data_IF_214004761474
#
_entry.id   IF_214004761474
#
_cell.length_a   1.000
_cell.length_b   1.000
_cell.length_c   1.000
_cell.angle_alpha   90.00
_cell.angle_beta   90.00
_cell.angle_gamma   90.00
#
_symmetry.space_group_name_H-M   'P 1'
#
loop_
_entity.id
_entity.type
_entity.pdbx_description
1 polymer ?
#
# COMPACT_ATOMS: atom_id res chain seq x y z
N UNK A 1 16.84 63.42 58.83
CA UNK A 1 15.66 64.02 58.46
C UNK A 1 15.94 64.24 56.73
N UNK A 2 15.58 63.78 55.84
CA UNK A 2 15.28 64.16 54.64
C UNK A 2 16.74 64.52 53.21
N UNK A 3 16.57 63.67 52.58
CA UNK A 3 16.45 64.65 51.03
C UNK A 3 17.62 64.07 50.19
N UNK A 4 17.32 62.96 49.29
CA UNK A 4 16.85 63.21 47.70
C UNK A 4 17.74 63.32 46.26
N UNK A 5 17.98 61.80 45.58
CA UNK A 5 18.15 62.18 43.99
C UNK A 5 19.62 62.19 44.13
N UNK A 6 19.81 61.52 42.68
CA UNK A 6 19.52 61.26 41.15
C UNK A 6 19.96 59.80 40.68
N UNK A 7 19.47 59.88 39.60
CA UNK A 7 19.50 58.43 38.65
C UNK A 7 21.03 58.17 37.74
N UNK A 8 21.60 57.38 37.35
CA UNK A 8 22.46 57.06 36.26
C UNK A 8 21.92 55.54 35.56
N UNK A 9 21.58 56.28 34.35
CA UNK A 9 21.31 55.53 33.32
C UNK A 9 22.66 53.82 32.84
N UNK A 10 21.43 53.25 32.43
CA UNK A 10 22.75 51.88 32.01
C UNK A 10 21.80 51.69 30.47
N UNK A 11 21.81 51.53 29.01
CA UNK A 11 21.91 50.62 28.22
C UNK A 11 22.19 49.54 28.18
N UNK A 12 21.06 48.58 27.93
CA UNK A 12 21.66 46.99 27.78
C UNK A 12 22.17 46.72 26.32
N UNK A 13 23.32 46.23 25.94
CA UNK A 13 23.43 45.53 24.58
C UNK A 13 22.53 44.27 24.08
N UNK A 14 22.49 44.58 23.13
CA UNK A 14 21.66 43.69 22.60
C UNK A 14 22.41 42.08 22.18
N UNK A 15 22.77 40.77 22.74
CA UNK A 15 23.17 40.14 22.19
C UNK A 15 22.96 39.18 21.92
N UNK A 16 22.75 39.17 20.09
CA UNK A 16 22.10 38.44 19.29
C UNK A 16 22.34 37.06 19.34
N UNK A 17 21.05 36.44 19.85
CA UNK A 17 21.30 35.06 19.81
C UNK A 17 20.94 34.46 18.91
N UNK A 18 21.78 34.01 17.78
CA UNK A 18 21.49 33.17 16.67
C UNK A 18 21.12 32.12 16.93
N UNK A 19 19.72 31.54 16.85
CA UNK A 19 18.76 30.25 17.43
C UNK A 19 18.96 29.52 15.91
N UNK A 20 20.20 28.61 15.89
CA UNK A 20 19.94 28.06 14.61
C UNK A 20 18.81 27.16 14.38
N UNK A 21 18.25 26.57 13.60
CA UNK A 21 17.69 26.39 12.98
C UNK A 21 17.16 24.77 13.52
N UNK A 22 15.97 24.34 15.16
CA UNK A 22 16.24 22.51 15.27
C UNK A 22 15.96 21.88 13.68
N UNK A 23 16.79 21.21 13.54
CA UNK A 23 16.78 20.09 12.23
C UNK A 23 15.52 19.37 12.60
N UNK A 24 14.39 19.41 11.49
CA UNK A 24 13.44 18.81 12.13
C UNK A 24 13.92 17.60 11.41
N UNK A 25 13.38 16.64 12.85
CA UNK A 25 13.81 15.22 12.19
C UNK A 25 12.50 14.71 11.17
N UNK A 26 13.25 14.18 10.53
CA UNK A 26 12.67 13.30 9.19
C UNK A 26 11.65 12.40 9.55
N UNK A 27 10.20 11.98 9.12
CA UNK A 27 9.43 11.34 9.53
C UNK A 27 9.79 9.65 9.45
N UNK A 28 9.15 9.09 10.76
CA UNK A 28 9.46 7.45 10.45
C UNK A 28 8.47 6.65 9.94
N UNK A 29 8.38 5.91 8.93
CA UNK A 29 7.50 5.28 8.35
C UNK A 29 7.84 3.32 8.85
N UNK A 30 7.42 2.94 9.50
CA UNK A 30 6.84 1.72 10.04
C UNK A 30 6.43 0.76 9.14
N UNK A 31 6.88 -0.31 8.41
CA UNK A 31 6.03 -0.90 7.86
C UNK A 31 6.37 -2.68 7.51
N UNK A 32 5.37 -3.49 7.26
CA UNK A 32 5.76 -5.08 7.24
C UNK A 32 4.49 -5.95 7.87
N UNK A 33 3.39 -5.34 8.36
CA UNK A 33 2.76 -6.33 8.90
C UNK A 33 1.49 -5.76 7.24
N UNK A 34 0.96 -6.54 7.06
CA UNK A 34 -0.26 -6.90 5.94
C UNK A 34 -1.33 -5.87 6.29
N UNK A 35 -1.62 -5.67 7.16
CA UNK A 35 -2.81 -5.13 7.55
C UNK A 35 -2.47 -3.65 8.10
N UNK A 36 -1.12 -3.31 7.66
CA UNK A 36 -0.74 -1.82 7.89
C UNK A 36 -0.50 -0.92 6.53
N UNK A 37 -1.18 0.45 6.51
CA UNK A 37 -1.35 1.11 5.19
C UNK A 37 -0.12 0.88 4.34
N UNK A 38 1.18 0.49 4.60
CA UNK A 38 2.68 1.19 4.18
C UNK A 38 3.06 -0.14 3.69
N UNK A 39 1.75 -1.23 3.57
CA UNK A 39 2.63 -2.62 3.12
C UNK A 39 2.93 -3.11 1.51
N UNK A 40 2.48 -2.04 0.92
CA UNK A 40 3.50 -1.84 -0.28
C UNK A 40 4.61 -1.69 -0.42
N UNK A 41 5.65 -1.19 1.09
CA UNK A 41 7.24 -1.66 0.84
C UNK A 41 7.60 -2.83 1.05
N UNK A 42 6.73 -3.54 1.32
CA UNK A 42 7.29 -4.89 1.56
C UNK A 42 7.38 -5.71 0.49
N UNK A 43 8.51 -6.46 0.62
CA UNK A 43 8.76 -8.11 -0.72
C UNK A 43 7.55 -8.28 -1.06
N UNK A 44 6.52 -8.75 0.17
CA UNK A 44 5.73 -9.99 -0.21
C UNK A 44 4.61 -9.11 -0.71
N UNK A 45 4.58 -7.95 -1.34
CA UNK A 45 3.55 -6.76 -1.65
C UNK A 45 3.06 -7.68 -3.42
N UNK A 46 1.90 -8.17 -3.45
CA UNK A 46 1.67 -8.08 -4.79
C UNK A 46 2.33 -6.99 -6.08
N UNK A 47 3.23 -7.22 -6.58
CA UNK A 47 3.97 -6.82 -7.19
C UNK A 47 4.67 -7.31 -8.75
N UNK A 48 4.18 -7.65 -9.90
CA UNK A 48 4.40 -8.46 -10.80
C UNK A 48 6.14 -7.41 -11.24
N UNK A 49 7.25 -8.67 -11.09
CA UNK A 49 8.34 -8.39 -11.49
C UNK A 49 9.08 -9.44 -12.60
N UNK A 50 9.63 -9.06 -13.71
CA UNK A 50 10.20 -9.65 -14.93
C UNK A 50 11.90 -9.63 -14.24
N UNK A 51 12.25 -10.87 -13.56
CA UNK A 51 13.48 -10.71 -13.33
C UNK A 51 14.29 -11.80 -13.90
N UNK A 52 15.50 -11.65 -14.70
CA UNK A 52 15.99 -12.41 -15.95
C UNK A 52 15.49 -13.01 -16.82
N UNK A 53 14.80 -14.30 -17.17
CA UNK A 53 14.11 -14.97 -18.23
C UNK A 53 12.55 -15.15 -17.53
N UNK A 54 12.73 -14.68 -16.00
CA UNK A 54 11.24 -15.48 -15.36
C UNK A 54 10.39 -14.35 -14.73
N UNK A 55 9.10 -14.15 -14.88
CA UNK A 55 7.86 -13.24 -14.20
C UNK A 55 7.71 -14.02 -12.73
N UNK A 56 7.53 -13.22 -11.91
CA UNK A 56 7.24 -13.19 -10.42
C UNK A 56 6.32 -12.13 -10.10
N UNK A 57 5.57 -13.12 -9.22
CA UNK A 57 4.41 -12.48 -8.25
C UNK A 57 4.52 -11.17 -7.21
N UNK A 58 5.69 -11.13 -6.92
CA UNK A 58 6.44 -10.16 -5.76
C UNK A 58 7.62 -10.35 -5.88
N UNK A 59 8.08 -9.23 -4.92
CA UNK A 59 9.70 -8.99 -4.72
C UNK A 59 9.92 -9.84 -3.99
N UNK A 60 9.46 -10.86 -3.20
CA UNK A 60 10.15 -12.19 -2.05
C UNK A 60 10.02 -12.93 -2.59
N UNK A 61 9.53 -13.46 -3.92
CA UNK A 61 9.23 -14.71 -5.02
C UNK A 61 10.75 -14.40 -5.54
N UNK A 62 10.60 -13.48 -6.46
CA UNK A 62 12.08 -13.36 -6.95
C UNK A 62 12.88 -13.42 -6.35
N UNK A 63 13.12 -12.72 -5.06
CA UNK A 63 14.71 -12.74 -4.28
C UNK A 63 14.61 -14.07 -3.42
N UNK A 64 13.88 -14.68 -3.43
CA UNK A 64 14.13 -16.44 -3.11
C UNK A 64 14.16 -17.30 -4.08
N UNK A 65 13.57 -16.86 -5.59
CA UNK A 65 14.41 -17.88 -6.39
C UNK A 65 15.83 -17.46 -7.09
N UNK A 66 15.97 -16.10 -7.06
CA UNK A 66 17.97 -15.93 -7.15
C UNK A 66 18.92 -16.74 -6.14
N UNK A 67 18.47 -17.04 -5.06
CA UNK A 67 19.07 -18.05 -4.36
C UNK A 67 19.60 -18.98 -5.06
N UNK A 68 18.87 -19.86 -6.05
CA UNK A 68 18.89 -20.73 -6.98
C UNK A 68 19.69 -20.81 -8.21
N UNK A 69 20.58 -19.90 -8.55
CA UNK A 69 21.05 -19.19 -9.73
C UNK A 69 21.77 -20.45 -10.49
N UNK A 70 21.69 -21.76 -10.07
CA UNK A 70 22.63 -22.87 -10.71
C UNK A 70 21.45 -23.62 -10.87
N UNK A 71 20.19 -23.28 -10.53
CA UNK A 71 19.13 -24.27 -9.93
C UNK A 71 17.88 -23.86 -11.14
N UNK A 72 17.74 -24.14 -12.03
CA UNK A 72 16.69 -22.92 -13.11
C UNK A 72 15.14 -24.25 -12.72
N UNK A 73 14.90 -25.23 -11.89
CA UNK A 73 14.05 -26.37 -12.10
C UNK A 73 13.85 -26.03 -10.48
N UNK A 74 14.58 -25.50 -9.32
CA UNK A 74 14.10 -24.88 -8.49
C UNK A 74 13.58 -23.50 -8.26
N UNK A 75 14.22 -22.72 -9.56
CA UNK A 75 13.53 -21.13 -9.34
C UNK A 75 12.35 -21.30 -10.20
N UNK A 76 11.72 -22.32 -11.56
CA UNK A 76 10.80 -22.20 -11.80
C UNK A 76 9.73 -22.85 -10.69
N UNK A 77 10.06 -23.33 -9.97
CA UNK A 77 9.28 -24.28 -8.81
C UNK A 77 9.12 -22.97 -7.34
N UNK A 78 9.82 -22.39 -7.36
CA UNK A 78 9.50 -21.02 -6.87
C UNK A 78 8.28 -19.97 -7.61
N UNK A 79 8.91 -19.50 -8.78
CA UNK A 79 8.00 -18.53 -9.63
C UNK A 79 6.59 -18.97 -9.92
N UNK A 80 6.59 -20.42 -9.60
CA UNK A 80 5.16 -20.72 -9.63
C UNK A 80 4.01 -21.30 -8.20
N UNK A 81 4.67 -20.42 -7.38
CA UNK A 81 4.03 -20.51 -5.98
C UNK A 81 3.08 -19.08 -5.99
N UNK A 82 2.05 -19.51 -5.19
CA UNK A 82 0.76 -18.36 -5.26
C UNK A 82 1.23 -17.54 -4.40
N UNK A 83 1.95 -18.08 -3.52
CA UNK A 83 2.37 -17.03 -1.87
C UNK A 83 3.67 -16.83 -1.49
N UNK A 84 4.04 -15.81 -1.21
CA UNK A 84 5.64 -15.59 -1.12
C UNK A 84 5.81 -16.59 0.57
N UNK A 85 5.00 -17.07 1.62
CA UNK A 85 5.02 -17.70 2.24
C UNK A 85 5.61 -18.94 1.63
N UNK A 86 5.16 -19.59 0.95
CA UNK A 86 5.43 -20.87 0.29
C UNK A 86 6.63 -20.72 -0.61
N UNK A 87 7.21 -19.45 -1.27
CA UNK A 87 8.00 -19.25 -1.45
C UNK A 87 9.24 -19.69 -0.46
N UNK A 88 9.12 -18.94 0.24
CA UNK A 88 10.15 -19.25 1.60
C UNK A 88 10.13 -20.28 2.05
N UNK A 89 9.26 -20.84 2.49
CA UNK A 89 8.99 -22.70 2.91
C UNK A 89 10.21 -23.47 1.92
N UNK A 90 9.86 -23.37 0.82
CA UNK A 90 10.09 -23.93 -0.27
C UNK A 90 11.59 -23.45 -0.32
N UNK A 91 12.05 -22.81 -0.48
CA UNK A 91 13.50 -21.99 -0.32
C UNK A 91 14.43 -22.26 1.46
N UNK A 92 13.96 -22.56 2.15
CA UNK A 92 14.18 -23.38 3.59
C UNK A 92 14.61 -24.78 3.68
N UNK A 93 13.47 -25.25 2.67
CA UNK A 93 13.48 -26.67 2.70
C UNK A 93 14.96 -27.27 1.70
N UNK A 94 15.26 -25.97 1.01
CA UNK A 94 16.33 -26.45 -0.46
C UNK A 94 17.59 -25.56 0.29
N UNK A 95 17.56 -25.43 1.46
CA UNK A 95 19.01 -24.97 1.88
C UNK A 95 20.27 -24.74 1.34
N UNK A 96 20.43 -26.76 1.00
CA UNK A 96 22.13 -27.12 0.87
C UNK A 96 22.10 -26.92 -0.73
N UNK A 97 20.86 -26.10 -1.66
CA UNK A 97 21.27 -25.90 -2.66
C UNK A 97 21.67 -24.36 -2.91
N UNK A 98 21.88 -23.36 -1.99
CA UNK A 98 21.81 -22.06 -1.79
C UNK A 98 23.60 -21.77 -1.82
N UNK A 99 24.66 -21.11 -2.81
CA UNK A 99 25.87 -20.99 -2.92
C UNK A 99 26.23 -20.49 -1.58
N UNK A 100 27.46 -20.68 -1.28
CA UNK A 100 27.79 -20.54 -0.06
C UNK A 100 28.21 -18.66 -0.06
N UNK A 101 28.51 -18.32 -0.96
CA UNK A 101 28.53 -16.96 -1.22
C UNK A 101 27.74 -15.79 -1.28
N UNK A 102 26.33 -16.54 -1.11
CA UNK A 102 24.79 -16.20 -1.30
C UNK A 102 24.90 -14.80 0.00
N UNK A 103 25.49 -15.14 1.38
CA UNK A 103 25.32 -13.80 2.32
C UNK A 103 26.22 -12.92 1.75
N UNK A 104 27.07 -12.57 0.68
CA UNK A 104 27.95 -11.42 0.00
C UNK A 104 26.89 -11.00 -1.08
N UNK A 105 26.45 -11.32 -1.55
CA UNK A 105 25.63 -10.79 -3.09
C UNK A 105 24.33 -10.58 -2.75
N UNK A 106 23.51 -10.98 -1.23
CA UNK A 106 22.14 -10.72 -0.69
C UNK A 106 21.79 -9.57 -1.28
N UNK A 107 22.23 -8.57 -0.55
CA UNK A 107 22.29 -6.96 -0.57
C UNK A 107 21.73 -6.44 -1.52
N UNK A 108 22.73 -7.04 -3.09
CA UNK A 108 23.04 -6.56 -3.78
C UNK A 108 22.03 -6.72 -4.85
N UNK A 109 21.47 -8.48 -4.98
CA UNK A 109 20.40 -8.91 -5.52
C UNK A 109 18.70 -8.02 -4.76
N UNK A 110 18.92 -8.36 -3.78
CA UNK A 110 17.56 -7.73 -2.80
C UNK A 110 17.25 -6.10 -3.64
N UNK A 111 18.68 -5.25 -3.54
CA UNK A 111 18.32 -3.62 -4.21
C UNK A 111 18.19 -4.07 -6.10
N UNK A 112 18.87 -5.19 -6.43
CA UNK A 112 17.85 -4.97 -7.86
C UNK A 112 16.45 -5.27 -8.55
N UNK A 113 15.98 -6.35 -7.24
CA UNK A 113 14.59 -6.82 -7.30
C UNK A 113 13.93 -5.59 -7.18
N UNK A 114 14.30 -4.84 -5.72
CA UNK A 114 13.16 -3.89 -5.03
C UNK A 114 13.84 -2.47 -6.23
N UNK A 115 14.74 -2.64 -7.24
CA UNK A 115 14.37 -1.65 -8.50
C UNK A 115 13.64 -2.18 -9.56
N UNK A 116 13.85 -2.66 -9.82
CA UNK A 116 13.02 -3.40 -10.71
C UNK A 116 11.20 -3.70 -10.57
N UNK A 117 10.78 -4.01 -9.32
CA UNK A 117 9.25 -3.41 -8.24
C UNK A 117 9.01 -2.05 -8.87
N UNK A 118 10.16 -1.42 -8.17
CA UNK A 118 9.54 -0.05 -8.40
C UNK A 118 9.67 0.98 -9.60
N UNK A 119 10.89 0.33 -10.65
CA UNK A 119 10.62 0.41 -12.15
C UNK A 119 9.76 0.00 -13.03
N UNK A 120 9.27 -1.11 -12.75
CA UNK A 120 8.14 -1.57 -13.37
C UNK A 120 6.93 -1.54 -13.55
N UNK A 121 6.74 -0.64 -12.33
CA UNK A 121 5.36 -0.59 -11.75
C UNK A 121 5.30 1.06 -10.89
N UNK A 122 4.59 1.84 -12.24
CA UNK A 122 4.90 2.88 -12.34
C UNK A 122 3.89 3.47 -10.88
N UNK A 123 2.66 3.23 -10.86
CA UNK A 123 1.86 3.61 -9.63
C UNK A 123 2.90 3.19 -8.21
N UNK A 124 3.76 2.31 -7.74
CA UNK A 124 4.50 2.23 -6.48
C UNK A 124 5.50 2.96 -6.41
N UNK A 125 6.09 3.29 -7.59
CA UNK A 125 7.23 4.15 -8.43
C UNK A 125 6.66 5.37 -7.59
N UNK A 126 5.37 5.75 -7.90
CA UNK A 126 4.67 7.21 -7.28
C UNK A 126 4.17 7.06 -5.98
N UNK A 127 4.00 5.89 -5.19
CA UNK A 127 3.47 6.06 -3.48
C UNK A 127 5.32 5.83 -3.17
N UNK A 128 6.62 5.17 -3.19
CA UNK A 128 7.44 5.58 -2.88
C UNK A 128 8.21 7.01 -2.65
N UNK A 129 8.07 6.98 -3.94
CA UNK A 129 8.63 8.86 -3.63
C UNK A 129 7.79 9.70 -3.09
N UNK A 130 6.45 9.37 -3.08
CA UNK A 130 5.42 10.11 -1.83
C UNK A 130 5.72 10.02 -0.54
N UNK A 131 6.65 8.93 -0.51
CA UNK A 131 6.83 8.95 1.20
C UNK A 131 8.03 9.56 1.76
N UNK A 132 8.39 10.70 0.57
CA UNK A 132 9.10 11.84 0.60
C UNK A 132 10.73 11.71 1.44
N UNK A 133 10.92 12.32 2.20
CA UNK A 133 12.59 12.43 3.33
C UNK A 133 12.05 10.94 4.36
N UNK A 134 10.93 10.38 4.36
CA UNK A 134 10.64 9.70 5.79
C UNK A 134 12.02 8.50 5.36
N UNK A 135 12.39 7.98 6.61
CA UNK A 135 12.63 7.18 6.97
C UNK A 135 12.17 5.80 7.08
N UNK A 136 12.31 4.88 6.27
CA UNK A 136 11.88 3.51 6.28
C UNK A 136 12.28 2.26 6.87
N UNK A 137 11.76 2.04 7.95
CA UNK A 137 11.58 1.07 9.04
C UNK A 137 11.11 -0.27 8.82
N UNK A 138 11.29 -0.93 8.23
CA UNK A 138 11.05 -2.29 7.85
C UNK A 138 10.51 -3.80 9.27
N UNK A 139 9.36 -3.12 9.70
CA UNK A 139 9.43 -4.25 11.13
C UNK A 139 9.23 -5.87 11.13
N UNK A 140 10.23 -6.55 11.23
CA UNK A 140 10.40 -8.31 11.52
C UNK A 140 10.49 -8.32 12.87
N UNK A 141 9.49 -10.09 13.76
CA UNK A 141 10.00 -10.06 14.56
C UNK A 141 10.77 -11.44 14.37
N UNK A 142 11.41 -11.79 13.49
CA UNK A 142 11.96 -12.76 13.10
C UNK A 142 13.47 -12.51 12.24
N UNK A 143 13.21 -11.86 11.52
CA UNK A 143 14.62 -10.97 10.50
C UNK A 143 14.70 -9.62 10.94
N UNK A 144 16.04 -9.96 11.28
CA UNK A 144 16.86 -8.88 12.11
C UNK A 144 17.73 -8.36 10.81
N UNK A 145 18.14 -9.36 10.20
CA UNK A 145 18.55 -8.60 9.22
C UNK A 145 18.13 -7.87 8.05
N UNK A 146 17.58 -7.87 7.34
CA UNK A 146 16.51 -6.98 6.50
C UNK A 146 15.57 -5.92 7.65
N UNK A 147 15.46 -6.15 8.73
CA UNK A 147 14.09 -5.05 9.50
C UNK A 147 14.60 -5.12 10.93
N UNK A 148 14.32 -4.39 11.83
CA UNK A 148 13.95 -4.58 13.29
C UNK A 148 13.37 -4.44 13.62
N UNK A 149 13.05 -5.38 14.91
CA UNK A 149 12.06 -5.80 16.02
C UNK A 149 11.70 -4.40 16.76
N UNK A 150 10.90 -5.11 17.53
CA UNK A 150 9.82 -3.73 18.60
C UNK A 150 10.68 -3.25 19.33
N UNK A 151 12.07 -3.95 19.69
CA UNK A 151 12.74 -2.97 20.25
C UNK A 151 13.97 -2.22 20.12
N UNK A 152 13.48 -2.31 18.72
CA UNK A 152 14.29 -1.55 17.58
C UNK A 152 16.05 -2.18 17.20
N UNK A 153 15.99 -3.53 17.69
CA UNK A 153 16.65 -3.94 17.23
C UNK A 153 17.05 -4.74 15.68
N UNK A 154 17.90 -4.94 15.07
CA UNK A 154 18.33 -5.38 13.75
C UNK A 154 18.78 -3.92 12.89
N UNK A 155 19.28 -4.28 11.61
CA UNK A 155 20.04 -3.55 10.46
C UNK A 155 19.14 -3.07 9.47
N UNK A 156 17.86 -2.84 10.00
CA UNK A 156 17.08 -2.36 8.37
C UNK A 156 17.34 -2.61 7.35
N UNK A 157 17.84 -3.23 6.81
CA UNK A 157 18.61 -3.55 4.98
C UNK A 157 17.50 -3.22 4.40
N UNK A 158 16.64 -3.71 4.34
CA UNK A 158 15.46 -3.48 3.25
C UNK A 158 14.94 -2.06 3.46
N UNK A 159 14.64 -1.13 4.42
CA UNK A 159 14.28 0.29 4.55
C UNK A 159 15.61 1.30 4.10
N UNK A 160 16.96 0.59 3.92
CA UNK A 160 17.78 1.23 3.38
C UNK A 160 17.94 0.78 1.94
N UNK A 161 17.90 -0.21 1.58
CA UNK A 161 17.88 -0.38 0.11
C UNK A 161 16.58 0.33 -0.27
N UNK A 162 15.28 0.73 0.41
CA UNK A 162 14.12 0.99 -0.45
C UNK A 162 14.55 2.96 -0.38
N UNK A 163 14.75 3.07 0.59
CA UNK A 163 15.40 4.64 0.59
C UNK A 163 16.61 4.90 -0.41
N UNK A 164 17.33 4.36 -0.95
CA UNK A 164 18.39 4.44 -1.82
C UNK A 164 17.64 4.28 -3.22
N UNK A 165 16.59 3.39 -3.55
CA UNK A 165 15.74 2.73 -4.44
C UNK A 165 14.91 4.41 -4.85
N UNK A 166 14.27 4.96 -3.38
CA UNK A 166 13.39 5.74 -3.89
C UNK A 166 14.80 7.46 -4.45
N UNK A 167 15.68 7.49 -3.96
CA UNK A 167 16.98 8.75 -3.94
C UNK A 167 17.23 8.43 -5.64
N UNK A 168 17.93 6.75 -6.15
CA UNK A 168 17.90 6.63 -7.89
C UNK A 168 16.53 7.09 -8.33
N UNK A 169 15.58 7.10 -8.01
CA UNK A 169 14.15 7.05 -8.94
C UNK A 169 14.16 8.77 -9.23
N UNK A 170 14.35 9.78 -7.91
CA UNK A 170 14.46 10.90 -7.93
C UNK A 170 15.58 11.45 -9.14
N UNK A 171 16.75 10.95 -9.19
CA UNK A 171 17.31 11.07 -10.40
C UNK A 171 17.22 10.91 -11.68
N UNK A 172 16.45 10.03 -12.03
CA UNK A 172 16.13 9.27 -13.27
C UNK A 172 14.78 10.05 -13.99
N UNK A 173 15.48 10.72 -14.82
CA UNK A 173 13.89 11.36 -15.84
C UNK A 173 13.35 10.43 -16.14
N UNK A 174 11.64 10.79 -17.12
CA UNK A 174 10.65 10.13 -16.70
C UNK A 174 10.41 8.87 -17.98
N UNK A 175 11.99 8.61 -18.42
CA UNK A 175 11.49 7.55 -19.94
C UNK A 175 12.42 6.37 -19.58
N UNK A 176 11.88 5.77 -18.00
CA UNK A 176 12.34 4.44 -18.15
C UNK A 176 12.09 3.54 -18.88
N UNK A 177 11.47 3.82 -19.79
CA UNK A 177 10.93 2.43 -20.55
C UNK A 177 11.71 1.67 -21.47
N UNK A 178 12.97 2.65 -21.74
CA UNK A 178 14.08 2.22 -22.83
C UNK A 178 14.96 0.89 -21.84
N UNK A 179 15.57 1.32 -20.55
CA UNK A 179 16.30 0.26 -20.22
C UNK A 179 15.28 -0.30 -18.68
N UNK A 180 14.54 -0.69 -18.24
CA UNK A 180 13.72 -1.71 -18.20
C UNK A 180 12.37 -1.69 -18.45
N UNK A 181 12.33 -2.80 -19.32
CA UNK A 181 11.32 -3.28 -20.21
C UNK A 181 9.93 -3.50 -19.26
N UNK A 182 8.86 -2.57 -19.87
CA UNK A 182 7.97 -2.61 -18.87
C UNK A 182 7.44 -4.12 -18.86
N UNK A 183 6.74 -4.83 -18.09
CA UNK A 183 6.49 -6.36 -17.77
C UNK A 183 4.86 -5.97 -18.58
N UNK A 184 5.37 -6.80 -20.22
CA UNK A 184 4.38 -6.73 -21.38
C UNK A 184 2.44 -6.63 -20.53
N UNK A 185 2.24 -5.09 -20.09
CA UNK A 185 0.89 -5.16 -19.95
C UNK A 185 -0.06 -6.07 -20.39
N UNK A 186 -0.47 -7.49 -19.63
CA UNK A 186 -1.56 -8.25 -19.82
C UNK A 186 -3.24 -7.11 -20.57
N UNK A 187 -3.90 -6.96 -21.13
CA UNK A 187 -5.19 -6.37 -21.13
C UNK A 187 -6.19 -6.90 -20.23
N UNK A 188 -5.40 -7.54 -19.17
CA UNK A 188 -6.43 -8.23 -18.10
C UNK A 188 -5.86 -7.55 -16.86
N UNK A 189 -4.92 -6.50 -16.81
CA UNK A 189 -3.95 -6.17 -16.01
C UNK A 189 -4.48 -4.89 -15.13
N UNK A 190 -4.92 -5.52 -13.81
CA UNK A 190 -5.88 -5.20 -12.79
C UNK A 190 -5.04 -4.19 -11.90
N UNK A 191 -5.50 -2.94 -11.78
CA UNK A 191 -4.76 -2.17 -10.94
C UNK A 191 -3.74 -2.95 -9.77
N UNK A 192 -2.85 -2.54 -9.52
CA UNK A 192 -2.36 -2.97 -8.36
C UNK A 192 -2.50 -2.05 -7.04
N UNK A 193 -3.64 -2.45 -6.78
CA UNK A 193 -4.41 -1.93 -5.26
C UNK A 193 -4.53 -3.56 -4.72
N UNK A 194 -3.67 -3.55 -3.63
CA UNK A 194 -3.54 -4.44 -3.08
C UNK A 194 -5.02 -5.08 -2.62
N UNK A 195 -5.19 -6.32 -2.70
CA UNK A 195 -6.44 -6.78 -1.93
C UNK A 195 -5.94 -8.42 -1.10
N UNK A 196 -5.86 -8.21 -0.15
CA UNK A 196 -5.56 -9.18 0.43
C UNK A 196 -6.59 -10.35 -0.01
N UNK A 197 -5.85 -11.61 -0.32
CA UNK A 197 -6.79 -13.04 -0.38
C UNK A 197 -5.93 -13.49 0.59
N UNK A 198 -5.90 -12.89 1.79
CA UNK A 198 -5.46 -13.50 3.32
C UNK A 198 -6.82 -14.39 3.80
N UNK A 199 -8.05 -14.44 2.73
CA UNK A 199 -8.59 -15.89 3.31
C UNK A 199 -7.72 -17.20 3.06
N UNK A 200 -6.94 -17.89 3.81
CA UNK A 200 -6.41 -19.42 3.67
C UNK A 200 -7.98 -20.04 3.79
N UNK A 201 -7.65 -21.20 3.58
CA UNK A 201 -8.70 -22.19 3.50
C UNK A 201 -9.58 -22.23 4.46
N UNK A 202 -8.99 -21.70 5.61
CA UNK A 202 -9.93 -21.63 7.01
C UNK A 202 -11.03 -21.07 7.34
N UNK A 203 -11.18 -20.13 6.32
CA UNK A 203 -12.39 -19.22 6.09
C UNK A 203 -13.81 -19.25 5.76
N UNK A 204 -13.42 -20.38 5.07
CA UNK A 204 -15.03 -20.72 4.02
C UNK A 204 -15.37 -22.26 4.61
N UNK A 205 -16.34 -22.28 6.04
CA UNK A 205 -16.83 -23.51 6.21
C UNK A 205 -17.30 -24.41 4.59
N UNK A 206 -16.98 -25.21 4.68
CA UNK A 206 -17.72 -26.21 3.67
C UNK A 206 -19.52 -25.61 3.52
N UNK A 207 -19.42 -25.67 1.98
CA UNK A 207 -21.08 -24.82 1.65
C UNK A 207 -21.81 -23.44 1.46
N UNK A 208 -20.21 -22.52 2.21
CA UNK A 208 -20.68 -20.97 1.46
C UNK A 208 -20.10 -20.52 0.68
N UNK A 209 -20.45 -19.43 -0.53
CA UNK A 209 -19.70 -18.72 -1.47
C UNK A 209 -18.57 -18.30 -0.91
N UNK A 210 -16.37 -18.21 -1.64
CA UNK A 210 -15.64 -18.30 -1.55
C UNK A 210 -15.28 -16.90 -2.42
N UNK A 211 -14.70 -16.21 -1.61
CA UNK A 211 -13.97 -14.87 -2.40
C UNK A 211 -13.22 -15.45 -2.89
N UNK A 212 -12.73 -15.47 -4.34
CA UNK A 212 -11.86 -16.14 -5.44
C UNK A 212 -11.18 -14.79 -5.68
N UNK A 213 -11.59 -13.44 -6.23
CA UNK A 213 -10.90 -12.17 -6.88
C UNK A 213 -12.02 -11.15 -6.10
N UNK A 214 -10.66 -9.89 -5.46
CA UNK A 214 -11.17 -8.80 -5.55
C UNK A 214 -10.28 -8.05 -6.62
N UNK A 215 -11.21 -7.25 -7.62
CA UNK A 215 -10.08 -6.22 -8.78
C UNK A 215 -10.52 -5.06 -8.49
N UNK A 216 -10.00 -4.01 -8.34
CA UNK A 216 -9.78 -2.77 -8.50
C UNK A 216 -9.74 -1.86 -9.83
N UNK A 217 -10.55 -1.74 -10.31
CA UNK A 217 -10.14 -0.63 -11.60
C UNK A 217 -10.34 0.57 -11.47
N UNK A 218 -9.71 1.31 -11.63
CA UNK A 218 -9.62 2.96 -11.60
C UNK A 218 -10.58 3.56 -12.60
N UNK A 219 -11.84 4.40 -12.39
CA UNK A 219 -13.16 4.31 -13.86
C UNK A 219 -12.43 5.30 -15.16
N UNK A 220 -10.79 6.34 -14.46
CA UNK A 220 -10.07 6.45 -16.16
C UNK A 220 -8.88 5.47 -15.39
N UNK A 221 -8.70 4.68 -16.42
CA UNK A 221 -7.44 3.77 -16.72
C UNK A 221 -5.74 4.64 -16.36
N UNK A 222 -6.01 6.09 -16.12
CA UNK A 222 -4.82 6.91 -15.96
C UNK A 222 -5.44 7.27 -14.24
N UNK A 223 -6.10 6.90 -13.48
CA UNK A 223 -5.88 7.68 -12.09
C UNK A 223 -4.70 7.50 -11.21
N UNK A 224 -3.68 8.68 -11.51
CA UNK A 224 -2.44 8.68 -11.58
C UNK A 224 -2.47 9.02 -9.74
N UNK A 225 -1.14 8.08 -8.74
CA UNK A 225 -1.53 8.22 -7.47
C UNK A 225 -0.93 9.86 -7.39
N UNK A 226 -0.56 10.64 -8.62
CA UNK A 226 -0.41 12.36 -8.22
C UNK A 226 -1.66 13.25 -7.79
N UNK A 227 -2.50 12.56 -7.97
CA UNK A 227 -3.95 13.18 -7.20
C UNK A 227 -3.68 13.72 -5.38
N UNK A 228 -4.18 14.67 -5.32
CA UNK A 228 -4.51 15.11 -4.19
C UNK A 228 -5.68 14.02 -3.13
N UNK A 229 -6.27 13.09 -3.87
CA UNK A 229 -6.66 12.34 -2.72
C UNK A 229 -6.98 11.05 -3.67
N UNK A 230 -6.42 10.17 -3.32
CA UNK A 230 -6.92 8.65 -4.49
C UNK A 230 -6.87 7.31 -3.23
N UNK A 231 -7.16 6.57 -3.91
CA UNK A 231 -7.50 4.54 -3.17
C UNK A 231 -6.09 4.33 -2.71
N UNK A 232 -6.03 4.13 -1.88
CA UNK A 232 -4.42 3.65 -1.19
C UNK A 232 -4.35 2.32 -1.51
N UNK A 233 -4.79 1.36 -0.93
CA UNK A 233 -4.94 -0.16 -0.91
C UNK A 233 -6.65 -0.40 -0.39
N UNK A 234 -7.18 -1.94 -0.35
CA UNK A 234 -7.83 -2.67 -0.10
C UNK A 234 -7.57 -3.46 1.09
N UNK A 235 -7.60 -3.38 2.46
CA UNK A 235 -7.12 -4.57 3.76
C UNK A 235 -8.54 -5.28 3.52
N UNK A 236 -9.11 -6.31 3.90
CA UNK A 236 -10.06 -7.06 5.15
C UNK A 236 -9.70 -7.78 6.19
N UNK A 237 -10.36 -7.92 7.36
CA UNK A 237 -9.63 -7.96 8.56
C UNK A 237 -9.98 -9.54 8.43
N UNK A 238 -10.74 -9.60 10.11
CA UNK A 238 -11.16 -10.86 10.09
C UNK A 238 -12.39 -11.41 10.69
N UNK A 239 -13.40 -10.64 9.33
CA UNK A 239 -14.83 -10.15 9.35
C UNK A 239 -15.16 -10.77 8.06
N UNK A 240 -16.00 -11.60 8.14
CA UNK A 240 -16.62 -11.87 6.15
C UNK A 240 -17.17 -10.99 5.62
N UNK A 241 -16.84 -10.50 4.74
CA UNK A 241 -16.76 -9.52 3.42
C UNK A 241 -16.69 -8.43 3.97
N UNK A 242 -16.33 -7.80 4.83
CA UNK A 242 -15.81 -6.32 5.51
C UNK A 242 -14.45 -5.99 5.17
N UNK A 243 -14.28 -5.12 4.32
CA UNK A 243 -12.92 -4.16 3.40
C UNK A 243 -12.96 -3.60 4.09
N UNK A 244 -11.83 -3.49 4.22
CA UNK A 244 -11.09 -1.50 4.51
C UNK A 244 -10.37 -1.32 3.73
N UNK A 245 -11.07 -0.14 3.36
CA UNK A 245 -10.72 0.93 1.96
C UNK A 245 -9.84 2.03 2.60
N UNK A 246 -8.32 2.11 2.22
CA UNK A 246 -7.69 3.05 2.64
C UNK A 246 -7.68 4.07 0.92
N UNK A 247 -7.61 5.10 1.97
CA UNK A 247 -8.01 6.79 0.84
C UNK A 247 -6.38 7.53 1.62
N UNK A 248 -5.77 7.59 0.30
CA UNK A 248 -5.04 8.59 0.90
C UNK A 248 -5.41 9.85 0.66
N UNK A 249 -5.06 10.98 1.44
CA UNK A 249 -5.27 12.65 1.57
C UNK A 249 -3.79 13.34 1.00
N UNK A 250 -3.82 14.21 0.32
CA UNK A 250 -2.32 14.92 0.20
C UNK A 250 -2.83 16.29 1.46
N UNK A 251 -1.75 16.62 2.45
CA UNK A 251 -2.19 17.47 3.44
C UNK A 251 -2.58 18.99 2.60
N UNK A 252 -1.91 19.18 1.75
CA UNK A 252 -2.68 21.08 1.21
C UNK A 252 -4.31 20.78 0.73
N UNK A 253 -4.71 19.42 0.31
CA UNK A 253 -6.09 19.25 0.04
C UNK A 253 -6.73 18.87 1.45
N UNK A 254 -5.83 18.78 2.43
CA UNK A 254 -6.65 18.58 4.02
C UNK A 254 -7.06 19.53 4.74
N UNK A 255 -6.42 20.94 4.46
CA UNK A 255 -7.54 21.96 5.13
C UNK A 255 -8.45 22.16 5.01
N UNK A 256 -9.31 21.14 3.57
CA UNK A 256 -10.76 21.25 3.17
C UNK A 256 -10.74 19.87 3.51
N UNK A 257 -10.47 18.61 3.94
CA UNK A 257 -10.46 16.97 3.84
C UNK A 257 -11.46 17.62 4.92
N UNK A 258 -12.00 17.83 6.16
CA UNK A 258 -13.16 17.79 7.24
C UNK A 258 -14.61 17.65 6.36
N UNK A 259 -14.60 18.20 4.83
CA UNK A 259 -15.77 17.86 3.81
C UNK A 259 -15.50 16.47 2.67
N UNK A 260 -14.15 16.01 2.99
CA UNK A 260 -14.17 14.87 1.76
C UNK A 260 -15.31 13.69 2.01
N UNK A 261 -15.95 13.07 1.49
CA UNK A 261 -16.90 12.06 1.54
C UNK A 261 -15.97 11.06 0.49
N UNK A 262 -16.78 9.36 1.06
CA UNK A 262 -16.28 8.49 0.91
C UNK A 262 -17.85 7.84 0.20
N UNK A 263 -18.15 7.64 -0.61
CA UNK A 263 -19.37 7.20 -1.40
C UNK A 263 -18.84 5.60 -1.65
N UNK A 264 -19.99 4.50 -0.99
CA UNK A 264 -20.02 3.08 -1.97
C UNK A 264 -21.94 3.15 -2.37
N UNK A 265 -21.64 2.74 -3.90
CA UNK A 265 -22.36 2.61 -4.43
C UNK A 265 -22.83 1.49 -5.09
N UNK A 266 -24.18 0.28 -4.44
CA UNK A 266 -23.94 -0.99 -5.42
C UNK A 266 -25.37 -1.00 -5.59
N UNK A 267 -25.78 -0.92 -7.23
CA UNK A 267 -27.16 -1.22 -7.79
C UNK A 267 -26.95 -2.67 -8.21
N UNK A 268 -27.53 -3.75 -7.80
CA UNK A 268 -27.75 -5.07 -8.06
C UNK A 268 -29.31 -4.88 -8.86
N UNK A 269 -29.56 -5.27 -9.76
CA UNK A 269 -30.78 -5.54 -10.43
C UNK A 269 -31.92 -6.12 -9.11
N UNK A 270 -32.87 -5.46 -8.82
CA UNK A 270 -33.77 -6.16 -7.81
C UNK A 270 -34.18 -7.55 -8.24
N UNK A 271 -34.75 -8.98 -7.47
CA UNK A 271 -34.89 -9.71 -7.62
C UNK A 271 -36.67 -9.76 -7.44
N UNK A 272 -37.62 -10.20 -8.39
CA UNK A 272 -38.85 -10.76 -8.17
C UNK A 272 -39.21 -11.78 -7.50
N UNK A 273 -39.67 -11.38 -6.09
CA UNK A 273 -39.89 -12.38 -5.33
C UNK A 273 -41.10 -13.29 -5.12
N UNK A 274 -41.18 -14.42 -5.84
CA UNK A 274 -42.68 -15.31 -6.17
C UNK A 274 -43.52 -15.18 -5.23
N UNK A 275 -42.92 -15.19 -3.54
CA UNK A 275 -43.50 -15.74 -2.11
C UNK A 275 -44.49 -14.31 -2.36
N UNK A 276 -43.91 -12.60 -2.71
CA UNK A 276 -44.33 -11.47 -2.06
C UNK A 276 -45.21 -11.10 -3.38
N UNK A 277 -45.40 -11.57 -4.57
CA UNK A 277 -45.75 -10.72 -5.79
C UNK A 277 -45.13 -9.74 -6.23
N UNK A 278 -44.05 -8.95 -5.55
CA UNK A 278 -43.20 -8.20 -5.95
C UNK A 278 -41.64 -8.17 -6.40
N UNK A 279 -41.26 -7.05 -6.98
CA UNK A 279 -39.95 -7.03 -7.46
C UNK A 279 -39.57 -6.77 -5.44
N UNK A 280 -38.28 -6.80 -5.31
CA UNK A 280 -38.06 -7.22 -3.74
C UNK A 280 -36.16 -6.05 -4.74
N UNK A 281 -36.12 -5.44 -3.81
CA UNK A 281 -34.18 -4.49 -4.31
C UNK A 281 -33.20 -5.93 -3.69
N UNK A 282 -32.71 -6.15 -4.12
CA UNK A 282 -31.38 -7.15 -4.08
C UNK A 282 -30.75 -7.11 -2.90
N UNK A 283 -31.09 -8.04 -1.56
CA UNK A 283 -30.17 -8.15 -0.79
C UNK A 283 -28.57 -7.21 -0.77
N UNK A 284 -28.42 -7.22 -2.12
CA UNK A 284 -26.58 -6.81 -2.19
C UNK A 284 -26.79 -5.29 -2.62
N UNK A 285 -27.93 -4.77 -2.78
CA UNK A 285 -28.11 -3.20 -3.33
C UNK A 285 -27.38 -2.65 -1.55
N UNK A 286 -26.32 -1.50 -1.91
CA UNK A 286 -26.47 -0.24 -0.75
C UNK A 286 -25.64 0.67 -1.28
N UNK A 287 -26.15 1.70 -0.38
CA UNK A 287 -25.84 3.19 -0.60
C UNK A 287 -24.90 3.63 0.95
N UNK A 288 -23.64 3.76 1.12
CA UNK A 288 -22.93 3.86 2.04
C UNK A 288 -22.06 5.31 1.94
N UNK A 289 -21.85 5.82 2.55
CA UNK A 289 -21.50 7.75 2.66
C UNK A 289 -20.90 7.37 3.81
N UNK A 290 -19.49 8.11 3.58
CA UNK A 290 -18.84 8.11 5.09
C UNK A 290 -17.84 9.32 4.89
N UNK A 291 -17.97 10.34 6.28
CA UNK A 291 -16.72 11.80 6.06
C UNK A 291 -15.43 11.23 5.76
N UNK A 292 -14.68 11.87 5.79
CA UNK A 292 -13.36 11.20 6.06
C UNK A 292 -12.79 12.13 6.96
N UNK A 293 -12.70 12.07 8.74
CA UNK A 293 -12.28 12.51 9.90
C UNK A 293 -11.63 11.83 10.71
N UNK A 294 -10.89 13.03 11.96
CA UNK A 294 -10.16 11.81 12.51
C UNK A 294 -10.65 10.71 13.28
N UNK A 295 -11.55 10.47 12.94
CA UNK A 295 -12.37 8.93 13.29
C UNK A 295 -11.46 8.15 12.60
N UNK A 296 -11.69 8.12 11.25
CA UNK A 296 -11.08 7.36 10.24
C UNK A 296 -9.89 7.41 10.29
N UNK A 297 -8.91 8.10 10.81
CA UNK A 297 -7.24 8.51 10.17
C UNK A 297 -6.86 7.03 10.99
N UNK A 298 -5.86 6.11 9.98
CA UNK A 298 -5.05 5.48 10.33
C UNK A 298 -3.48 5.31 10.70
N UNK A 299 -3.27 6.90 9.32
CA UNK A 299 -1.81 7.15 10.22
C UNK A 299 -1.32 8.29 9.33
N UNK A 300 -0.61 9.47 9.84
CA UNK A 300 -0.23 10.60 9.68
C UNK A 300 1.22 10.83 8.75
N UNK A 301 2.20 10.80 7.86
CA UNK A 301 3.27 10.90 7.66
C UNK A 301 3.53 12.37 7.59
N UNK A 302 3.99 13.08 8.31
CA UNK A 302 4.79 14.34 8.30
C UNK A 302 5.87 15.09 7.57
N UNK A 303 5.83 16.01 6.96
CA UNK A 303 6.88 15.62 5.57
C UNK A 303 6.90 17.29 4.51
N UNK A 304 7.32 17.20 3.50
CA UNK A 304 7.20 18.54 2.51
C UNK A 304 5.87 18.64 2.06
N UNK A 305 5.17 17.38 2.07
CA UNK A 305 3.55 17.15 1.88
C UNK A 305 3.16 16.27 2.55
N UNK A 306 2.27 16.60 3.99
CA UNK A 306 1.72 15.44 5.02
C UNK A 306 0.70 14.76 3.83
N UNK A 307 1.06 13.01 4.17
CA UNK A 307 0.29 12.35 3.90
C UNK A 307 -0.50 11.50 4.81
N UNK A 308 -1.88 11.64 4.68
CA UNK A 308 -2.75 11.05 5.66
C UNK A 308 -3.48 10.08 5.32
N UNK A 309 -3.59 8.81 5.93
CA UNK A 309 -4.03 7.84 5.64
C UNK A 309 -5.87 7.49 6.24
N UNK A 310 -7.09 7.61 5.51
CA UNK A 310 -8.24 7.35 6.10
C UNK A 310 -8.47 5.55 5.77
N UNK A 311 -8.95 5.23 6.85
CA UNK A 311 -9.83 3.49 6.66
C UNK A 311 -11.33 3.64 6.58
N UNK A 312 -11.71 3.34 5.38
CA UNK A 312 -13.34 3.42 5.78
C UNK A 312 -13.90 1.83 5.47
N UNK A 313 -14.48 1.59 6.37
CA UNK A 313 -14.80 -0.19 5.97
C UNK A 313 -16.40 -0.12 5.15
N UNK A 314 -16.74 -0.86 4.36
CA UNK A 314 -17.61 -1.40 3.81
C UNK A 314 -17.86 -2.77 3.90
N UNK A 315 -19.03 -3.35 4.11
CA UNK A 315 -19.66 -4.49 4.30
C UNK A 315 -20.02 -5.07 2.70
N UNK A 316 -19.72 -6.08 2.29
CA UNK A 316 -19.66 -6.33 0.50
C UNK A 316 -20.86 -7.68 0.46
N UNK A 317 -21.56 -7.71 -0.19
CA UNK A 317 -22.42 -8.89 0.30
C UNK A 317 -22.07 -10.46 -0.80
N UNK A 318 -21.93 -11.68 -0.39
CA UNK A 318 -21.47 -12.55 -0.80
C UNK A 318 -21.84 -13.55 -1.89
N UNK A 319 -21.41 -12.63 -2.99
CA UNK A 319 -21.69 -12.98 -4.34
C UNK A 319 -21.04 -12.17 -5.31
N UNK A 320 -20.85 -12.27 -6.75
CA UNK A 320 -20.61 -11.46 -7.81
C UNK A 320 -21.21 -9.93 -8.00
N UNK A 321 -19.84 -9.05 -8.05
CA UNK A 321 -20.48 -7.85 -8.90
C UNK A 321 -19.80 -6.67 -8.07
N UNK A 322 -20.23 -5.15 -8.59
CA UNK A 322 -19.25 -4.29 -8.42
C UNK A 322 -20.38 -3.29 -7.78
N UNK A 323 -18.95 -2.72 -7.16
CA UNK A 323 -18.98 -1.72 -6.11
C UNK A 323 -18.35 -0.72 -6.54
N UNK A 324 -19.32 1.00 -6.95
CA UNK A 324 -18.86 2.04 -7.08
C UNK A 324 -18.00 3.01 -5.61
N UNK A 325 -17.41 3.41 -6.26
CA UNK A 325 -16.47 3.78 -5.27
C UNK A 325 -16.30 5.54 -5.56
N UNK A 326 -17.08 6.41 -4.74
CA UNK A 326 -16.86 8.06 -5.33
C UNK A 326 -16.07 8.52 -4.19
N UNK A 327 -15.10 9.85 -4.29
CA UNK A 327 -14.72 10.29 -3.55
C UNK A 327 -15.31 11.80 -3.76
N UNK A 328 -15.96 12.59 -3.05
CA UNK A 328 -16.68 13.92 -3.37
C UNK A 328 -15.93 14.41 -2.08
N UNK A 329 -16.41 16.10 -2.58
CA UNK A 329 -15.55 17.24 -1.73
C UNK A 329 -17.20 17.66 -0.55
N UNK A 330 -17.88 17.03 -0.74
CA UNK A 330 -19.31 17.27 0.20
C UNK A 330 -20.37 16.24 0.28
N UNK A 331 -21.05 15.69 0.99
CA UNK A 331 -22.12 15.30 1.16
C UNK A 331 -23.37 15.54 0.43
N UNK A 332 -23.72 17.18 0.27
CA UNK A 332 -24.36 17.17 -1.10
C UNK A 332 -23.91 16.95 -2.59
N UNK A 333 -22.64 16.89 -2.57
CA UNK A 333 -22.35 17.19 -4.02
C UNK A 333 -23.07 16.15 -4.80
N UNK A 334 -23.47 15.86 -6.17
CA UNK A 334 -23.95 15.37 -7.17
C UNK A 334 -22.92 14.18 -7.54
N UNK A 335 -23.30 13.02 -7.27
CA UNK A 335 -22.04 11.86 -8.18
C UNK A 335 -22.37 12.42 -9.24
N UNK A 336 -20.79 12.43 -9.69
CA UNK A 336 -20.04 12.32 -11.25
C UNK A 336 -20.88 11.04 -12.45
N UNK A 337 -21.37 11.65 -13.10
CA UNK A 337 -21.72 10.28 -14.62
C UNK A 337 -20.68 8.98 -13.96
N UNK A 338 -19.17 9.00 -14.35
CA UNK A 338 -18.52 8.01 -13.77
C UNK A 338 -17.68 7.92 -12.56
N UNK A 339 -17.86 6.82 -11.31
CA UNK A 339 -17.20 6.75 -10.39
C UNK A 339 -15.36 7.20 -10.61
N UNK A 340 -14.92 7.02 -9.02
CA UNK A 340 -13.36 7.47 -9.05
C UNK A 340 -13.12 5.72 -9.55
N UNK A 341 -13.43 4.53 -8.72
CA UNK A 341 -12.89 3.39 -8.85
C UNK A 341 -14.05 2.86 -8.97
N UNK A 342 -14.02 1.35 -9.36
CA UNK A 342 -14.84 0.39 -9.52
C UNK A 342 -14.29 -0.69 -8.77
N UNK A 343 -15.07 -1.39 -7.58
CA UNK A 343 -14.59 -2.46 -7.19
C UNK A 343 -15.16 -3.70 -7.41
N UNK A 344 -14.50 -4.59 -7.97
CA UNK A 344 -15.28 -6.10 -8.68
C UNK A 344 -14.66 -7.11 -7.78
N UNK A 345 -15.98 -7.96 -7.18
CA UNK A 345 -16.09 -9.48 -6.56
C UNK A 345 -16.24 -10.25 -7.33
N UNK A 346 -15.76 -11.44 -7.48
CA UNK A 346 -15.61 -12.47 -8.08
C UNK A 346 -15.80 -13.71 -7.18
N UNK A 347 -16.95 -14.75 -7.06
CA UNK A 347 -16.84 -15.87 -5.70
C UNK A 347 -16.96 -16.97 -6.59
N UNK A 348 -16.55 -17.85 -5.86
CA UNK A 348 -16.42 -19.12 -6.01
C UNK A 348 -17.44 -20.07 -5.45
N UNK A 349 -18.21 -21.07 -6.07
CA UNK A 349 -19.07 -22.06 -4.97
C UNK A 349 -17.96 -22.82 -4.65
N UNK A 350 -18.72 -23.05 -3.32
CA UNK A 350 -17.62 -23.77 -2.24
C UNK A 350 -17.96 -25.54 -2.55
N UNK A 351 -16.82 -26.05 -3.01
CA UNK A 351 -16.62 -27.72 -3.24
C UNK A 351 -17.09 -28.20 -2.13
#
# INVERSE_FOLDING_TARGET
>A
MSEISSERSVTPTEESVVVEPEATEAPVIRFGSGTEPFFFLSNSFPSRIAFGSSEFMNAETAFQAAKFRDHPELQLAIANTKWPGDAIDKARNWIDYVPEDWEEECLSIMKEVQTLKYTQNNQLRARLLQTGDAELIFTSRMDKFFGRDRDDQGHNHLGNILMSVRALLRTLPGDLSNRFKPSPCRPASRSTIWCTNFASEQWYPTGKARLQEVSVKPAVEDALASEDTFLHSISHGNQPWRFEVLIQVRAAAATGAGDLWVHFHRLDNPRYSPAHGRWVPDPGSFDKQVQLSSENLKATVKGGADVLIYGVHVDLPPHDGKTEIYILPSKSATRPEQPNYTLSVTTAAAE
#
